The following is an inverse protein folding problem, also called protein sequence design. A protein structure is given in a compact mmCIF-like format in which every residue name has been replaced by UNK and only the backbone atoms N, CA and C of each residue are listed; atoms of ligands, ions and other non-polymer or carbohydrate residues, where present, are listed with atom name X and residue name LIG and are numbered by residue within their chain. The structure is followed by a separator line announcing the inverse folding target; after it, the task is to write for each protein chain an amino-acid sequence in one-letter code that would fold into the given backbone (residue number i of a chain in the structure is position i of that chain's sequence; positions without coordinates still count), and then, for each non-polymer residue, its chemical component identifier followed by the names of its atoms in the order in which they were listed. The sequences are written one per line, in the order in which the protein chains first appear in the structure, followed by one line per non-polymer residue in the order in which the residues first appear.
data_IF_498587242399
#
_entry.id   IF_498587242399
#
_cell.length_a   1.000
_cell.length_b   1.000
_cell.length_c   1.000
_cell.angle_alpha   90.00
_cell.angle_beta   90.00
_cell.angle_gamma   90.00
#
_symmetry.space_group_name_H-M   'P 1'
#
loop_
_entity.id
_entity.type
_entity.pdbx_description
1 polymer ?
#
# COMPACT_ATOMS: atom_id res chain seq x y z
N UNK A 1 17.96 -9.38 13.08
CA UNK A 1 17.29 -9.37 12.00
C UNK A 1 18.18 -8.66 10.73
N UNK A 2 18.10 -9.20 9.40
CA UNK A 2 18.77 -8.49 8.17
C UNK A 2 17.74 -7.39 7.70
N UNK A 3 17.90 -6.18 7.91
CA UNK A 3 17.39 -5.06 7.62
C UNK A 3 16.90 -5.67 5.85
N UNK A 4 15.77 -5.18 5.17
CA UNK A 4 15.32 -5.39 3.87
C UNK A 4 15.69 -4.64 2.82
N UNK A 5 15.58 -4.69 1.28
CA UNK A 5 15.80 -3.33 0.56
C UNK A 5 14.40 -3.09 -0.10
N UNK A 6 14.60 -2.42 -1.21
CA UNK A 6 14.33 -1.96 -2.16
C UNK A 6 14.76 -1.38 -3.47
N UNK A 7 14.40 -2.18 -4.33
CA UNK A 7 15.14 -2.54 -6.02
C UNK A 7 14.75 -1.35 -6.92
N UNK A 8 15.63 -0.86 -7.69
CA UNK A 8 15.15 -0.24 -8.85
C UNK A 8 16.12 -0.93 -10.02
N UNK A 9 15.49 -0.99 -10.87
CA UNK A 9 16.42 -1.58 -11.96
C UNK A 9 15.86 -0.19 -13.26
N UNK A 10 16.96 -0.14 -13.75
CA UNK A 10 16.82 0.54 -14.96
C UNK A 10 16.11 -0.70 -16.73
N UNK A 11 16.26 0.04 -18.08
CA UNK A 11 15.98 -0.74 -18.88
C UNK A 11 17.05 -1.44 -19.76
N UNK A 12 17.96 -0.83 -19.05
CA UNK A 12 19.34 -1.71 -19.85
C UNK A 12 19.73 -2.62 -18.43
N UNK A 13 19.11 -3.13 -17.34
CA UNK A 13 19.05 -3.89 -16.42
C UNK A 13 20.07 -3.65 -14.92
N UNK A 14 20.50 -2.55 -15.32
CA UNK A 14 20.96 -2.14 -14.03
C UNK A 14 20.30 -2.10 -12.33
N UNK A 15 20.71 -2.71 -12.24
CA UNK A 15 20.09 -2.74 -10.11
C UNK A 15 20.58 -1.67 -9.06
N UNK A 16 20.17 -1.36 -8.47
CA UNK A 16 20.25 -0.17 -7.71
C UNK A 16 19.43 -0.85 -6.22
N UNK A 17 20.38 -0.90 -5.48
CA UNK A 17 19.36 -1.33 -3.92
C UNK A 17 19.64 0.08 -2.86
N UNK A 18 18.35 0.20 -2.38
CA UNK A 18 17.98 0.77 -0.80
C UNK A 18 17.83 0.52 0.18
N UNK A 19 18.93 0.33 1.02
CA UNK A 19 18.23 -0.32 2.47
C UNK A 19 17.43 0.19 2.98
N UNK A 20 16.77 -0.50 3.85
CA UNK A 20 15.10 -0.12 4.49
C UNK A 20 15.78 -0.29 5.89
N UNK A 21 15.29 0.73 6.93
CA UNK A 21 15.33 0.55 8.32
C UNK A 21 15.59 -0.45 8.62
N UNK A 22 15.68 -1.16 9.64
CA UNK A 22 16.08 -2.28 10.71
C UNK A 22 14.49 -2.70 10.39
N UNK A 23 13.32 -2.02 11.14
CA UNK A 23 12.37 -1.82 11.89
C UNK A 23 11.37 -1.56 10.44
N UNK A 24 11.68 -2.11 9.39
CA UNK A 24 10.66 -1.69 8.35
C UNK A 24 10.67 -3.50 8.11
N UNK A 25 9.54 -4.45 9.10
CA UNK A 25 9.44 -5.64 8.65
C UNK A 25 8.48 -5.82 7.84
N UNK A 26 8.20 -6.77 7.10
CA UNK A 26 7.86 -7.82 6.00
C UNK A 26 7.30 -6.67 4.88
N UNK A 27 8.34 -5.78 4.17
CA UNK A 27 7.94 -5.05 2.87
C UNK A 27 6.89 -6.19 1.72
N UNK A 28 5.89 -5.63 1.10
CA UNK A 28 5.15 -6.29 0.43
C UNK A 28 4.78 -5.77 -1.05
N UNK A 29 4.06 -5.04 -0.74
CA UNK A 29 3.64 -4.40 -2.29
C UNK A 29 4.04 -2.86 -2.46
N UNK A 30 4.42 -2.50 -3.97
CA UNK A 30 5.22 -1.11 -3.87
C UNK A 30 4.35 -0.66 -5.10
N UNK A 31 4.77 0.86 -4.91
CA UNK A 31 4.02 1.49 -6.15
C UNK A 31 4.68 2.74 -6.06
N UNK A 32 4.88 3.71 -7.25
CA UNK A 32 4.79 5.11 -7.23
C UNK A 32 3.87 6.35 -6.84
N UNK A 33 4.62 7.15 -6.28
CA UNK A 33 3.54 8.05 -5.93
C UNK A 33 4.91 9.25 -5.59
N UNK A 34 3.31 10.81 -4.81
CA UNK A 34 4.24 11.80 -4.31
C UNK A 34 5.08 11.63 -3.26
N UNK A 35 6.35 12.33 -3.82
CA UNK A 35 7.71 11.81 -2.85
C UNK A 35 8.16 10.89 -2.86
N UNK A 36 7.96 10.01 -3.31
CA UNK A 36 8.70 8.58 -3.75
C UNK A 36 8.44 7.52 -3.86
N UNK A 37 8.59 5.89 -3.38
CA UNK A 37 7.79 5.22 -3.69
C UNK A 37 7.47 4.97 -2.65
N UNK A 38 6.43 3.91 -2.58
CA UNK A 38 5.23 3.84 -1.06
C UNK A 38 5.47 1.69 -1.33
N UNK A 39 5.37 1.52 0.18
CA UNK A 39 5.14 0.24 0.32
C UNK A 39 4.46 -0.02 1.44
N UNK A 40 3.48 -1.25 1.03
CA UNK A 40 3.10 -1.81 2.65
C UNK A 40 4.35 -2.29 3.24
N UNK A 41 4.10 -2.48 4.66
CA UNK A 41 4.93 -3.04 5.46
C UNK A 41 4.19 -3.80 6.76
N UNK A 42 3.53 -5.34 6.39
CA UNK A 42 2.85 -6.02 7.23
C UNK A 42 3.30 -6.26 8.67
N UNK A 43 4.82 -6.58 8.56
CA UNK A 43 5.50 -6.39 10.36
C UNK A 43 5.29 -5.06 10.81
N UNK A 44 5.69 -4.03 9.92
CA UNK A 44 5.71 -2.94 10.64
C UNK A 44 4.09 -2.05 10.82
N UNK A 45 2.80 -2.86 10.82
CA UNK A 45 1.48 -2.55 10.65
C UNK A 45 1.58 -0.88 10.20
N UNK A 46 2.25 -1.00 8.32
CA UNK A 46 2.59 0.61 8.33
C UNK A 46 2.10 0.42 6.69
N UNK A 47 2.45 1.54 6.52
CA UNK A 47 2.68 2.10 4.77
C UNK A 47 3.85 2.86 5.06
N UNK A 48 4.66 2.45 3.82
CA UNK A 48 6.53 3.28 4.23
C UNK A 48 6.25 4.21 2.84
N UNK A 49 6.67 4.94 3.05
CA UNK A 49 7.41 5.71 1.54
C UNK A 49 9.02 5.70 1.94
N UNK A 50 9.84 5.42 0.21
CA UNK A 50 11.35 5.87 0.29
C UNK A 50 11.21 7.05 -0.69
N UNK A 51 11.94 7.84 -0.02
CA UNK A 51 12.57 8.87 -1.05
C UNK A 51 13.68 8.54 -1.79
N UNK A 52 13.67 9.50 -2.93
CA UNK A 52 14.61 9.22 -4.14
C UNK A 52 16.67 8.90 -3.12
N UNK A 53 16.75 9.57 -1.76
CA UNK A 53 17.68 9.43 -1.12
C UNK A 53 17.50 7.85 -0.31
N UNK A 54 16.66 7.75 0.02
CA UNK A 54 17.02 6.49 0.94
C UNK A 54 16.10 6.50 2.00
N UNK A 55 15.72 7.83 2.03
CA UNK A 55 14.88 8.03 3.40
C UNK A 55 13.82 7.54 3.44
N UNK A 56 13.49 6.73 4.91
CA UNK A 56 11.77 6.36 4.66
C UNK A 56 11.18 7.26 5.52
N UNK A 57 9.78 7.34 5.60
CA UNK A 57 8.87 7.83 6.53
C UNK A 57 7.57 6.71 6.48
N UNK A 58 7.29 6.83 7.55
CA UNK A 58 6.18 5.34 8.35
C UNK A 58 4.84 6.34 8.13
N UNK A 59 3.86 5.60 7.74
CA UNK A 59 2.47 6.44 8.12
C UNK A 59 2.26 4.92 9.23
N UNK A 60 1.69 5.07 10.08
CA UNK A 60 0.86 4.22 11.27
C UNK A 60 -0.46 3.52 10.38
N UNK A 61 -0.88 2.64 10.63
CA UNK A 61 -2.12 1.80 10.58
C UNK A 61 -3.22 1.71 11.51
N UNK A 62 -3.90 2.44 11.88
CA UNK A 62 -5.27 2.13 13.10
C UNK A 62 -5.94 0.72 12.73
N UNK A 63 -5.33 0.47 13.93
CA UNK A 63 -6.64 -0.86 14.66
C UNK A 63 -5.61 -2.08 14.78
N UNK A 64 -5.81 -2.79 15.66
CA UNK A 64 -5.20 -4.20 15.64
C UNK A 64 -5.81 -5.33 14.78
N UNK A 65 -4.56 -5.99 14.56
CA UNK A 65 -5.02 -7.14 13.55
C UNK A 65 -4.65 -6.38 12.33
N UNK A 66 -4.17 -5.12 11.58
CA UNK A 66 -3.87 -4.49 9.97
C UNK A 66 -3.24 -5.36 9.85
N UNK A 67 -3.38 -5.73 8.30
CA UNK A 67 -2.79 -6.18 7.46
C UNK A 67 -2.45 -6.05 6.23
N UNK A 68 -1.98 -4.91 5.75
CA UNK A 68 -1.73 -4.57 4.77
C UNK A 68 -0.59 -4.80 3.74
N UNK A 69 -1.43 -5.23 2.30
CA UNK A 69 -1.12 -6.20 1.41
C UNK A 69 -1.01 -5.50 0.10
N UNK A 70 -1.99 -5.47 -0.85
CA UNK A 70 -1.73 -4.63 -1.71
C UNK A 70 -1.82 -2.98 -1.88
N UNK A 71 -0.86 -2.28 -2.75
CA UNK A 71 -0.86 -0.64 -2.73
C UNK A 71 -0.90 -0.14 -3.87
N UNK A 72 -1.86 1.45 -4.35
CA UNK A 72 -1.84 1.42 -5.38
C UNK A 72 -1.94 3.61 -5.49
N UNK A 73 -1.21 3.67 -6.56
CA UNK A 73 -1.97 5.25 -6.53
C UNK A 73 -3.18 5.23 -6.99
N UNK A 74 -4.26 5.72 -6.06
CA UNK A 74 -5.17 6.48 -5.95
C UNK A 74 -5.31 7.13 -7.37
N UNK A 75 -6.72 7.54 -8.04
CA UNK A 75 -6.85 8.34 -9.31
C UNK A 75 -6.93 9.90 -8.42
N UNK A 76 -7.05 10.35 -7.15
CA UNK A 76 -7.13 11.52 -6.56
C UNK A 76 -5.52 11.66 -6.06
N UNK A 77 -4.68 11.10 -6.41
CA UNK A 77 -3.51 11.34 -6.28
C UNK A 77 -2.73 10.86 -5.15
N UNK A 78 -3.17 10.58 -3.97
CA UNK A 78 -3.72 9.68 -2.60
C UNK A 78 -2.91 8.32 -2.78
N UNK A 79 -2.49 7.83 -1.59
CA UNK A 79 -1.88 6.43 -2.03
C UNK A 79 -3.36 5.48 -1.14
N UNK A 80 -3.55 4.34 -2.62
CA UNK A 80 -4.35 3.54 -1.70
C UNK A 80 -3.69 2.13 -0.86
N UNK A 81 -3.94 1.42 0.09
CA UNK A 81 -3.90 0.04 0.33
C UNK A 81 -5.07 -0.93 0.89
N UNK A 82 -5.17 -2.17 0.31
CA UNK A 82 -5.58 -3.38 0.99
C UNK A 82 -5.27 -3.73 2.66
N UNK A 83 -5.85 -3.72 3.40
CA UNK A 83 -6.04 -4.34 4.65
C UNK A 83 -7.11 -5.90 4.77
N UNK A 84 -5.98 -6.83 5.17
CA UNK A 84 -6.45 -7.93 5.32
C UNK A 84 -7.25 -8.35 6.54
N UNK A 85 -7.61 -6.92 7.19
CA UNK A 85 -8.51 -7.19 7.94
C UNK A 85 -9.90 -6.66 7.73
N UNK A 86 -10.32 -6.76 6.62
CA UNK A 86 -11.51 -6.53 5.74
C UNK A 86 -11.63 -4.99 5.46
N UNK A 87 -10.64 -3.89 5.31
CA UNK A 87 -10.75 -2.52 5.11
C UNK A 87 -9.84 -1.94 3.70
N UNK A 88 -10.06 -0.90 2.63
CA UNK A 88 -9.42 -0.44 2.08
C UNK A 88 -9.01 1.31 2.68
N UNK A 89 -7.77 1.10 2.79
CA UNK A 89 -7.62 2.75 3.44
C UNK A 89 -6.52 3.67 2.06
N UNK A 90 -6.36 4.59 2.94
CA UNK A 90 -5.78 5.46 1.72
C UNK A 90 -5.06 6.68 2.86
N UNK A 91 -3.83 6.63 2.06
CA UNK A 91 -2.77 8.17 2.75
C UNK A 91 -3.08 8.61 1.67
N UNK A 92 -3.05 10.15 2.42
CA UNK A 92 -3.48 11.35 1.42
C UNK A 92 -1.74 12.00 1.39
N UNK A 93 -1.93 14.06 0.92
CA UNK A 93 -0.73 13.95 0.54
C UNK A 93 -0.22 14.48 2.01
N UNK A 94 -0.87 14.64 2.91
CA UNK A 94 -0.57 15.42 4.37
C UNK A 94 -0.39 14.33 4.94
N UNK A 95 -0.23 12.59 4.51
CA UNK A 95 0.83 11.93 4.88
C UNK A 95 -0.83 11.45 6.13
N UNK A 96 -1.98 11.72 6.30
CA UNK A 96 -3.41 11.18 7.15
C UNK A 96 -3.57 9.99 6.46
N UNK A 97 -3.71 9.20 7.45
CA UNK A 97 -4.33 7.44 7.19
C UNK A 97 -6.04 7.56 7.55
N UNK A 98 -6.50 7.15 6.46
CA UNK A 98 -8.09 6.74 6.95
C UNK A 98 -8.33 5.56 5.93
N UNK A 99 -9.33 4.47 6.86
CA UNK A 99 -9.77 3.20 6.44
C UNK A 99 -10.87 2.98 6.60
N UNK A 100 -11.70 2.77 5.38
CA UNK A 100 -12.80 1.97 5.07
C UNK A 100 -12.98 0.92 5.02
N UNK A 101 -13.88 0.26 5.93
CA UNK A 101 -14.91 -1.19 5.71
C UNK A 101 -15.34 -1.43 4.41
N UNK A 102 -14.98 -2.58 3.98
CA UNK A 102 -15.27 -3.08 2.50
C UNK A 102 -16.50 -4.02 3.77
N UNK A 103 -17.76 -4.16 2.74
CA UNK A 103 -18.96 -5.08 3.13
C UNK A 103 -18.42 -6.57 2.94
N UNK A 104 -19.06 -7.22 4.46
CA UNK A 104 -17.99 -8.88 4.42
C UNK A 104 -16.91 -8.81 4.24
N UNK A 105 -16.15 -7.90 4.25
CA UNK A 105 -14.37 -7.26 4.20
C UNK A 105 -13.46 -9.22 5.11
N UNK A 106 -14.29 -9.27 5.69
CA UNK A 106 -13.78 -10.58 6.59
C UNK A 106 -14.11 -12.04 6.38
N UNK A 107 -15.10 -11.98 5.24
CA UNK A 107 -14.89 -12.94 3.97
C UNK A 107 -14.46 -13.05 2.65
N UNK A 108 -14.37 -11.60 2.47
CA UNK A 108 -13.86 -11.22 0.90
C UNK A 108 -12.47 -10.41 1.16
N UNK A 109 -11.52 -10.89 1.83
CA UNK A 109 -9.97 -9.83 2.31
C UNK A 109 -10.24 -9.07 1.02
N UNK A 110 -9.66 -8.33 1.25
CA UNK A 110 -8.90 -7.60 0.10
C UNK A 110 -7.66 -7.63 -0.08
N UNK A 111 -6.98 -7.76 -1.17
CA UNK A 111 -5.77 -7.93 -1.66
C UNK A 111 -4.59 -7.22 -2.47
N UNK A 112 -5.46 -7.71 -3.31
CA UNK A 112 -4.26 -6.71 -4.73
C UNK A 112 -5.38 -5.58 -4.99
N UNK A 113 -4.64 -4.23 -5.57
CA UNK A 113 -5.65 -3.21 -5.98
C UNK A 113 -4.86 -2.37 -7.08
N UNK A 114 -5.77 -2.18 -8.00
CA UNK A 114 -5.46 -1.31 -9.17
C UNK A 114 -6.38 -0.14 -9.59
N UNK A 115 -5.67 0.73 -9.34
CA UNK A 115 -6.75 2.35 -10.20
C UNK A 115 -7.17 1.56 -11.24
N UNK A 116 -8.44 1.78 -11.54
CA UNK A 116 -9.51 1.97 -13.16
C UNK A 116 -9.35 2.97 -13.88
N UNK A 117 -10.01 3.33 -15.06
CA UNK A 117 -10.22 4.28 -15.70
C UNK A 117 -11.35 5.20 -15.43
N UNK A 118 -12.46 4.28 -14.61
CA UNK A 118 -13.31 5.12 -14.30
C UNK A 118 -12.92 6.31 -12.74
N UNK A 119 -12.38 6.13 -12.44
CA UNK A 119 -11.58 7.15 -11.01
C UNK A 119 -12.33 6.24 -9.63
N UNK A 120 -11.91 4.99 -10.10
CA UNK A 120 -12.19 3.57 -8.64
C UNK A 120 -11.16 3.26 -8.67
N UNK A 121 -11.39 2.54 -7.36
CA UNK A 121 -9.70 1.36 -7.56
C UNK A 121 -10.37 0.07 -7.20
N UNK A 122 -10.04 -0.61 -8.01
CA UNK A 122 -10.88 -2.05 -8.13
C UNK A 122 -9.52 -3.19 -7.32
N UNK A 123 -9.92 -4.19 -6.83
CA UNK A 123 -9.33 -4.88 -6.31
C UNK A 123 -9.61 -6.37 -5.49
N UNK A 124 -8.80 -7.57 -5.74
CA UNK A 124 -9.16 -8.93 -5.25
C UNK A 124 -9.44 -8.95 -4.09
N UNK A 125 -10.29 -10.04 -4.17
CA UNK A 125 -10.97 -10.44 -2.66
C UNK A 125 -9.91 -11.81 -2.58
N UNK A 126 -8.86 -12.14 -2.23
CA UNK A 126 -8.01 -13.19 -1.43
C UNK A 126 -8.60 -14.56 -0.65
N UNK A 127 -9.92 -13.90 -0.34
CA UNK A 127 -11.18 -15.10 0.03
C UNK A 127 -12.26 -14.74 -0.80
N UNK A 128 -12.97 -15.54 -1.05
CA UNK A 128 -14.73 -15.53 -1.37
C UNK A 128 -14.79 -15.18 -3.01
N UNK A 129 -14.05 -15.04 -3.74
CA UNK A 129 -13.57 -15.40 -5.15
C UNK A 129 -14.49 -14.66 -5.86
N UNK A 130 -14.09 -12.88 -5.58
CA UNK A 130 -14.61 -12.38 -5.71
C UNK A 130 -13.85 -10.70 -6.49
N UNK A 131 -14.02 -9.46 -7.00
CA UNK A 131 -13.91 -8.71 -7.52
C UNK A 131 -14.57 -7.38 -6.96
N UNK A 132 -13.80 -6.72 -6.30
CA UNK A 132 -14.52 -5.54 -5.20
C UNK A 132 -14.33 -4.01 -6.34
N UNK A 133 -14.78 -3.24 -5.92
CA UNK A 133 -14.54 -1.38 -6.41
C UNK A 133 -14.90 -0.29 -5.59
N UNK A 134 -14.01 0.43 -5.04
CA UNK A 134 -14.56 1.29 -4.35
C UNK A 134 -13.75 2.80 -5.27
N UNK A 135 -15.24 3.88 -4.98
CA UNK A 135 -14.89 5.10 -5.49
C UNK A 135 -13.27 5.52 -4.38
N UNK A 136 -12.89 6.33 -5.68
CA UNK A 136 -11.39 6.88 -4.59
C UNK A 136 -12.66 8.36 -4.30
N UNK A 137 -12.78 8.42 -3.85
CA UNK A 137 -13.81 9.30 -3.20
C UNK A 137 -12.80 11.12 -3.61
N UNK A 138 -13.17 12.16 -4.35
CA UNK A 138 -12.65 12.89 -4.43
C UNK A 138 -12.24 13.89 -3.30
N UNK A 139 -11.41 14.18 -2.88
CA UNK A 139 -10.24 15.06 -2.12
C UNK A 139 -11.32 16.51 -1.87
#
# INVERSE_FOLDING_TARGET
MVAGKAGRITTTGRITEFPLPSDSELPGGITAGPGGMWLTAAGSIAVERIGSTGRVTRFPLPGPGSGPSGITRGPDGGIRYADQSGRIGRVDAQGRVTAFPVPDGSTKVPFRLASGPDRAVWFTGLIGNSIGRVQALPG
#
